data_IF_324637903816
#
_entry.id   IF_324637903816
#
_cell.length_a   1.000
_cell.length_b   1.000
_cell.length_c   1.000
_cell.angle_alpha   90.00
_cell.angle_beta   90.00
_cell.angle_gamma   90.00
#
_symmetry.space_group_name_H-M   'P 1'
#
loop_
_entity.id
_entity.type
_entity.pdbx_description
1 polymer ?
#
# COMPACT_ATOMS: atom_id res chain seq x y z
N UNK A 1 -19.13 11.07 -4.59
CA UNK A 1 -18.11 11.96 -4.62
C UNK A 1 -17.67 11.70 -6.28
N UNK A 2 -17.57 13.00 -6.27
CA UNK A 2 -17.49 13.94 -7.73
C UNK A 2 -15.58 13.12 -8.32
N UNK A 3 -15.39 13.10 -9.27
CA UNK A 3 -14.02 12.09 -9.82
C UNK A 3 -12.96 13.34 -9.03
N UNK A 4 -12.73 14.36 -9.86
CA UNK A 4 -12.04 15.36 -9.16
C UNK A 4 -11.64 15.04 -8.24
N UNK A 5 -12.89 15.03 -7.03
CA UNK A 5 -12.34 15.46 -5.56
C UNK A 5 -11.27 13.83 -5.12
N UNK A 6 -12.40 13.05 -5.62
CA UNK A 6 -11.54 11.52 -5.05
C UNK A 6 -10.36 11.54 -5.86
N UNK A 7 -9.51 11.99 -6.86
CA UNK A 7 -8.40 11.90 -7.16
C UNK A 7 -7.59 13.01 -6.26
N UNK A 8 -7.83 14.44 -5.82
CA UNK A 8 -7.50 15.31 -5.34
C UNK A 8 -7.53 15.39 -4.06
N UNK A 9 -8.43 14.32 -3.18
CA UNK A 9 -9.27 14.35 -1.99
C UNK A 9 -8.21 13.48 -1.02
N UNK A 10 -7.76 12.08 -2.45
CA UNK A 10 -7.54 10.73 -1.68
C UNK A 10 -5.74 10.97 -0.90
N UNK A 11 -5.55 10.43 0.36
CA UNK A 11 -3.97 10.67 0.49
C UNK A 11 -3.52 9.30 1.12
N UNK A 12 -2.40 9.30 1.09
CA UNK A 12 -1.66 7.79 2.03
C UNK A 12 -1.53 8.54 3.59
N UNK A 13 -2.68 7.12 4.21
CA UNK A 13 -2.59 7.15 5.52
C UNK A 13 -2.63 6.27 6.03
N UNK A 14 -1.53 6.44 7.30
CA UNK A 14 -0.44 6.11 8.31
C UNK A 14 -0.96 5.50 9.72
N UNK A 15 -2.28 5.56 9.95
CA UNK A 15 -3.09 5.72 11.10
C UNK A 15 -4.57 5.33 11.13
N UNK A 16 -4.64 4.35 11.09
CA UNK A 16 -5.69 4.16 10.95
C UNK A 16 -6.23 3.45 12.40
N UNK A 17 -8.27 3.51 12.23
CA UNK A 17 -8.99 3.50 13.64
C UNK A 17 -9.14 1.66 13.44
N UNK A 18 -9.24 0.98 14.58
CA UNK A 18 -9.24 0.03 14.81
C UNK A 18 -11.09 -0.87 14.30
N UNK A 19 -11.42 -0.28 13.49
CA UNK A 19 -13.18 -0.27 13.22
C UNK A 19 -12.82 -1.37 11.88
N UNK A 20 -13.50 -2.43 11.76
CA UNK A 20 -13.48 -3.39 10.65
C UNK A 20 -14.12 -2.39 9.59
N UNK A 21 -13.62 -3.12 8.22
CA UNK A 21 -14.38 -2.83 6.86
C UNK A 21 -15.02 -3.57 6.97
N UNK A 22 -16.86 -3.92 6.44
CA UNK A 22 -17.76 -4.89 5.99
C UNK A 22 -17.32 -5.16 5.04
N UNK A 23 -17.71 -6.32 4.93
CA UNK A 23 -17.07 -7.58 4.08
C UNK A 23 -17.54 -6.86 2.88
N UNK A 24 -19.16 -6.60 2.86
CA UNK A 24 -19.76 -6.00 1.60
C UNK A 24 -19.23 -5.12 0.74
N UNK A 25 -18.48 -3.97 1.41
CA UNK A 25 -17.85 -2.77 1.08
C UNK A 25 -16.50 -2.88 0.61
N UNK A 26 -15.74 -3.93 1.10
CA UNK A 26 -14.71 -4.70 0.14
C UNK A 26 -15.34 -5.33 -1.36
N UNK A 27 -15.79 -6.10 -1.12
CA UNK A 27 -16.21 -6.75 -2.31
C UNK A 27 -16.96 -5.26 -3.38
N UNK A 28 -17.98 -4.39 -2.80
CA UNK A 28 -18.32 -3.36 -3.52
C UNK A 28 -16.96 -2.58 -4.33
N UNK A 29 -16.05 -2.25 -2.95
CA UNK A 29 -14.35 -1.93 -3.86
C UNK A 29 -14.04 -2.55 -4.89
N UNK A 30 -14.12 -4.09 -4.74
CA UNK A 30 -13.05 -4.59 -5.84
C UNK A 30 -14.03 -4.84 -7.29
N UNK A 31 -15.05 -5.28 -6.83
CA UNK A 31 -15.75 -5.37 -7.90
C UNK A 31 -15.73 -4.15 -8.66
N UNK A 32 -15.98 -3.06 -8.38
CA UNK A 32 -16.11 -1.47 -8.87
C UNK A 32 -15.07 -1.39 -9.97
N UNK A 33 -13.64 -1.67 -9.05
CA UNK A 33 -12.31 -1.88 -9.18
C UNK A 33 -11.90 -2.46 -10.81
N UNK A 34 -12.44 -4.25 -10.41
CA UNK A 34 -11.71 -4.97 -11.93
C UNK A 34 -12.44 -4.07 -12.74
N UNK A 35 -12.64 -3.29 -13.29
CA UNK A 35 -13.70 -2.44 -14.68
C UNK A 35 -11.98 -1.63 -14.86
N UNK A 36 -11.04 -1.51 -13.92
CA UNK A 36 -10.09 -0.68 -14.95
C UNK A 36 -9.17 -1.72 -16.06
N UNK A 37 -8.95 -0.97 -17.02
CA UNK A 37 -8.36 -1.26 -17.97
C UNK A 37 -6.87 -2.19 -18.08
N UNK A 38 -6.60 -2.71 -18.53
CA UNK A 38 -5.39 -3.89 -18.54
C UNK A 38 -5.03 -4.14 -19.92
N UNK A 39 -3.61 -4.34 -20.34
CA UNK A 39 -3.30 -4.97 -21.49
C UNK A 39 -4.52 -6.31 -22.04
N UNK A 40 -4.77 -5.73 -23.59
CA UNK A 40 -5.65 -6.98 -24.09
C UNK A 40 -6.90 -7.22 -23.21
N UNK A 41 -6.84 -6.45 -22.15
CA UNK A 41 -8.11 -6.98 -21.10
C UNK A 41 -7.76 -8.50 -20.30
N UNK A 42 -6.25 -8.62 -20.24
CA UNK A 42 -5.86 -9.86 -19.47
C UNK A 42 -6.40 -9.47 -18.10
N UNK A 43 -6.55 -8.79 -17.53
CA UNK A 43 -6.64 -8.89 -16.18
C UNK A 43 -5.48 -9.64 -15.11
N UNK A 44 -4.88 -9.44 -15.02
CA UNK A 44 -3.48 -10.02 -14.44
C UNK A 44 -3.61 -10.71 -13.00
N UNK A 45 -4.20 -9.52 -12.48
CA UNK A 45 -4.19 -9.05 -10.87
C UNK A 45 -4.69 -10.24 -10.15
N UNK A 46 -4.33 -10.71 -9.47
CA UNK A 46 -4.38 -11.50 -7.87
C UNK A 46 -4.54 -10.70 -6.76
N UNK A 47 -5.95 -10.74 -6.27
CA UNK A 47 -5.86 -10.07 -5.36
C UNK A 47 -6.54 -10.58 -3.80
N UNK A 48 -5.72 -10.37 -3.12
CA UNK A 48 -5.91 -11.28 -1.38
C UNK A 48 -6.00 -9.98 -0.98
N UNK A 49 -7.56 -10.36 -0.32
CA UNK A 49 -7.93 -9.53 0.83
C UNK A 49 -7.47 -10.31 2.01
N UNK A 50 -6.72 -9.57 3.58
CA UNK A 50 -6.45 -10.39 4.33
C UNK A 50 -7.62 -8.91 5.66
N UNK A 51 -7.95 -9.64 6.51
CA UNK A 51 -8.51 -9.05 7.42
C UNK A 51 -8.79 -9.94 8.77
N UNK A 52 -9.10 -9.55 9.94
CA UNK A 52 -9.51 -10.48 11.32
C UNK A 52 -8.11 -10.89 11.84
N UNK A 53 -8.13 -12.37 11.99
CA UNK A 53 -6.99 -13.41 12.33
C UNK A 53 -6.57 -13.55 11.54
N UNK A 54 -6.55 -13.63 10.29
CA UNK A 54 -5.05 -14.00 9.51
C UNK A 54 -4.59 -12.84 8.97
N UNK A 55 -4.96 -11.02 9.21
CA UNK A 55 -4.48 -10.31 8.81
C UNK A 55 -3.20 -9.89 10.31
N UNK A 56 -3.51 -10.09 11.71
CA UNK A 56 -3.18 -10.19 12.56
C UNK A 56 -1.89 -11.59 12.76
N UNK A 57 -2.16 -12.51 11.61
CA UNK A 57 -0.93 -13.43 12.02
C UNK A 57 -0.02 -13.10 10.80
N UNK A 58 -0.22 -12.37 9.69
CA UNK A 58 0.58 -11.78 8.65
C UNK A 58 1.32 -10.72 9.48
N UNK A 59 0.60 -9.91 10.46
CA UNK A 59 1.61 -8.54 10.73
C UNK A 59 2.38 -9.32 11.76
N UNK A 60 2.46 -10.26 12.53
CA UNK A 60 3.42 -10.83 13.25
C UNK A 60 4.19 -11.32 12.90
N UNK A 61 3.56 -12.22 11.22
CA UNK A 61 5.07 -13.12 10.87
C UNK A 61 5.97 -11.84 10.21
N UNK A 62 5.76 -10.70 9.81
CA UNK A 62 6.11 -10.10 9.19
C UNK A 62 6.92 -9.51 9.91
N UNK A 63 6.88 -8.88 11.24
CA UNK A 63 7.22 -7.89 12.16
C UNK A 63 8.28 -8.98 12.58
N UNK A 64 8.43 -10.54 13.04
CA UNK A 64 8.94 -11.10 13.25
C UNK A 64 10.25 -11.48 12.52
N UNK A 65 10.01 -11.86 10.94
CA UNK A 65 10.85 -11.63 10.02
C UNK A 65 11.38 -10.72 10.05
N UNK A 66 10.98 -9.25 10.55
CA UNK A 66 12.19 -7.89 10.48
C UNK A 66 13.00 -7.59 10.94
N UNK A 67 12.25 -8.59 12.94
CA UNK A 67 13.26 -7.98 13.91
C UNK A 67 14.21 -9.84 13.77
N UNK A 68 14.33 -10.53 13.15
CA UNK A 68 15.45 -11.75 13.18
C UNK A 68 16.16 -11.42 11.99
N UNK A 69 16.14 -9.98 11.29
CA UNK A 69 17.08 -10.13 10.40
C UNK A 69 16.75 -10.71 9.05
N UNK A 70 15.51 -11.32 8.57
CA UNK A 70 15.22 -12.25 7.59
C UNK A 70 15.93 -11.50 6.14
N UNK A 71 16.39 -11.98 5.51
CA UNK A 71 16.76 -11.81 3.78
C UNK A 71 15.80 -11.28 3.59
N UNK A 72 16.02 -10.02 2.98
CA UNK A 72 15.28 -9.30 1.42
C UNK A 72 15.31 -9.88 0.41
N UNK A 73 14.19 -10.28 -0.07
CA UNK A 73 14.28 -10.67 -1.47
C UNK A 73 12.87 -10.15 -2.59
N UNK A 74 12.70 -9.18 -2.98
CA UNK A 74 11.81 -8.53 -3.67
C UNK A 74 11.85 -9.22 -4.88
N UNK A 75 10.28 -9.47 -5.37
CA UNK A 75 9.71 -10.27 -6.43
C UNK A 75 10.40 -8.88 -7.65
N UNK A 76 9.90 -7.71 -7.39
CA UNK A 76 10.41 -6.61 -8.52
C UNK A 76 11.81 -6.24 -7.91
N UNK A 77 12.78 -6.12 -8.61
CA UNK A 77 13.99 -5.60 -8.40
C UNK A 77 14.20 -3.92 -7.96
N UNK A 78 14.62 -3.56 -6.58
CA UNK A 78 14.09 -2.33 -6.21
C UNK A 78 15.37 -1.30 -7.26
N UNK A 79 14.69 -0.57 -7.50
CA UNK A 79 15.82 1.17 -8.38
C UNK A 79 16.90 1.64 -8.26
N UNK A 80 18.35 1.18 -8.20
CA UNK A 80 18.79 1.67 -7.51
C UNK A 80 19.59 3.30 -7.09
N UNK A 81 19.25 4.12 -8.78
CA UNK A 81 18.94 5.12 -9.17
C UNK A 81 17.83 6.26 -9.45
N UNK A 82 17.80 7.36 -9.06
CA UNK A 82 16.92 8.07 -9.20
C UNK A 82 17.33 9.13 -9.95
N UNK A 83 17.22 9.57 -10.68
CA UNK A 83 17.33 10.91 -11.71
C UNK A 83 17.01 12.19 -10.39
N UNK A 84 17.78 13.48 -10.36
CA UNK A 84 18.29 13.77 -9.27
C UNK A 84 16.92 14.60 -8.81
N UNK A 85 15.77 15.00 -9.54
CA UNK A 85 14.67 15.65 -9.49
C UNK A 85 14.10 14.57 -8.75
N UNK A 86 13.66 13.16 -9.00
CA UNK A 86 12.84 12.45 -8.69
C UNK A 86 13.77 12.02 -6.92
N UNK A 87 14.58 12.16 -6.98
CA UNK A 87 15.21 11.84 -5.51
C UNK A 87 15.05 12.74 -4.52
N UNK A 88 15.14 14.33 -5.30
CA UNK A 88 14.89 15.27 -4.22
C UNK A 88 13.35 15.69 -4.17
N UNK A 89 12.46 15.44 -4.26
CA UNK A 89 10.92 14.54 -3.90
C UNK A 89 10.83 13.67 -2.84
N UNK A 90 11.35 12.57 -3.52
CA UNK A 90 11.61 11.27 -2.67
C UNK A 90 12.12 12.02 -1.32
N UNK A 91 13.20 12.18 -0.96
CA UNK A 91 13.90 12.49 0.23
C UNK A 91 12.98 13.44 1.01
N UNK A 92 12.32 14.57 -0.15
CA UNK A 92 11.99 15.64 0.86
C UNK A 92 10.41 14.42 1.44
N UNK A 93 9.61 14.35 0.50
CA UNK A 93 8.71 13.57 1.27
C UNK A 93 9.28 12.47 2.81
N UNK A 94 9.94 12.00 2.44
CA UNK A 94 9.89 11.29 3.83
C UNK A 94 10.40 12.22 5.55
N UNK A 95 10.96 13.32 4.67
CA UNK A 95 11.65 14.46 5.97
C UNK A 95 9.89 15.06 6.18
N UNK A 96 9.18 15.51 5.64
CA UNK A 96 7.84 15.90 5.87
C UNK A 96 6.89 15.10 6.42
N UNK A 97 6.79 13.77 5.80
CA UNK A 97 6.23 12.77 6.96
C UNK A 97 6.98 12.15 8.28
N UNK A 98 8.05 12.45 8.24
CA UNK A 98 8.15 12.27 9.77
C UNK A 98 8.00 13.88 10.46
N UNK A 99 8.41 14.57 10.01
CA UNK A 99 8.29 16.33 10.55
C UNK A 99 6.44 16.67 11.33
N UNK A 100 6.07 15.85 10.26
CA UNK A 100 3.98 15.82 10.86
C UNK A 100 4.26 15.34 11.54
N UNK A 101 4.70 14.36 12.22
CA UNK A 101 4.41 13.15 13.08
C UNK A 101 5.34 13.57 14.50
N UNK A 102 6.08 15.04 14.34
CA UNK A 102 6.86 15.37 15.50
C UNK A 102 7.96 14.22 15.52
N UNK A 103 8.58 13.93 14.82
CA UNK A 103 9.66 12.96 14.58
C UNK A 103 11.01 13.65 14.05
N UNK A 104 11.98 13.78 14.90
CA UNK A 104 13.15 14.42 14.78
C UNK A 104 14.18 13.77 14.20
N UNK A 105 15.42 14.45 13.69
CA UNK A 105 16.30 13.29 12.64
C UNK A 105 16.73 12.96 13.55
N UNK A 106 17.10 12.86 14.86
CA UNK A 106 18.19 12.50 15.51
C UNK A 106 17.27 11.69 16.51
N UNK A 107 16.11 11.58 16.91
CA UNK A 107 15.03 10.55 17.61
C UNK A 107 14.42 9.58 16.45
N UNK A 108 15.99 8.92 17.10
CA UNK A 108 16.06 7.41 16.96
C UNK A 108 14.79 6.59 17.08
N UNK A 109 14.55 6.36 18.17
CA UNK A 109 13.66 5.43 18.67
C UNK A 109 11.86 6.24 18.29
N UNK A 110 11.86 7.29 17.78
CA UNK A 110 10.46 7.67 16.90
C UNK A 110 10.86 7.13 15.53
N UNK A 111 11.61 6.89 15.31
CA UNK A 111 11.65 6.55 13.65
C UNK A 111 11.83 5.00 14.15
N UNK A 112 12.53 4.19 14.87
CA UNK A 112 12.25 2.71 14.88
C UNK A 112 10.80 2.11 14.98
N UNK A 113 9.74 3.30 15.99
CA UNK A 113 8.49 3.03 16.18
C UNK A 113 7.58 3.12 14.92
N UNK A 114 7.92 4.06 14.05
CA UNK A 114 7.20 4.49 13.10
C UNK A 114 7.84 3.31 11.86
N UNK A 115 8.86 2.85 11.71
CA UNK A 115 9.21 1.82 11.05
C UNK A 115 8.61 0.83 11.65
N UNK A 116 8.44 0.42 13.17
CA UNK A 116 7.76 -1.04 13.50
C UNK A 116 5.95 -0.89 13.10
N UNK A 117 5.75 0.22 13.33
CA UNK A 117 4.12 0.91 12.82
C UNK A 117 3.92 0.47 11.30
N UNK A 118 4.83 1.20 10.17
CA UNK A 118 4.87 0.76 8.59
C UNK A 118 4.86 -1.06 8.15
N UNK A 119 5.28 -2.15 9.18
CA UNK A 119 5.88 -3.19 9.23
C UNK A 119 4.63 -3.84 9.19
N UNK A 120 4.21 -2.98 10.42
CA UNK A 120 2.72 -3.85 11.27
C UNK A 120 1.41 -3.27 10.06
N UNK A 121 1.29 -2.60 8.85
CA UNK A 121 0.80 -2.46 7.99
C UNK A 121 -0.42 -0.71 8.86
N UNK A 122 0.84 0.07 9.88
CA UNK A 122 0.24 0.92 9.93
C UNK A 122 -1.31 0.57 10.82
N UNK A 123 -1.48 -0.70 11.40
CA UNK A 123 -2.86 -1.28 12.15
C UNK A 123 -4.15 -1.02 11.50
N UNK A 124 -3.77 -1.10 10.35
CA UNK A 124 -4.90 -1.03 8.99
C UNK A 124 -5.71 -2.20 9.81
N UNK A 125 -6.97 -2.04 9.50
CA UNK A 125 -7.77 -3.63 9.86
C UNK A 125 -8.11 -4.54 8.38
N UNK A 126 -7.88 -3.71 6.99
CA UNK A 126 -7.84 -4.72 6.02
C UNK A 126 -6.02 -4.28 4.78
N UNK A 127 -5.83 -5.45 4.91
CA UNK A 127 -4.94 -5.63 3.88
C UNK A 127 -4.86 -6.07 2.56
N UNK A 128 -4.94 -5.65 1.07
CA UNK A 128 -5.46 -5.66 -0.42
C UNK A 128 -3.87 -6.08 -0.82
N UNK A 129 -3.62 -7.13 -1.10
CA UNK A 129 -2.02 -7.85 -1.38
C UNK A 129 -2.34 -7.97 -3.40
N UNK A 130 -1.83 -7.30 -3.89
CA UNK A 130 -2.22 -7.17 -5.39
C UNK A 130 -0.64 -8.17 -6.10
N UNK A 131 -1.15 -9.56 -6.78
CA UNK A 131 -0.13 -10.40 -6.74
C UNK A 131 0.05 -10.69 -8.59
N UNK A 132 0.72 -11.25 -9.20
CA UNK A 132 0.80 -11.06 -10.76
C UNK A 132 1.63 -12.85 -10.88
N UNK A 133 1.38 -12.96 -11.97
CA UNK A 133 1.66 -14.83 -12.54
C UNK A 133 3.61 -14.00 -12.43
N UNK A 134 4.20 -14.93 -12.14
CA UNK A 134 5.81 -14.78 -12.53
C UNK A 134 6.52 -15.51 -13.44
N UNK A 135 4.68 -16.47 -14.41
CA UNK A 135 5.12 -16.97 -15.72
C UNK A 135 5.54 -15.70 -16.64
N UNK A 136 5.10 -14.33 -16.47
CA UNK A 136 4.89 -13.16 -17.38
C UNK A 136 5.91 -12.42 -16.93
N UNK A 137 6.29 -11.51 -18.62
CA UNK A 137 7.17 -10.13 -17.90
C UNK A 137 6.05 -8.99 -16.63
N UNK A 138 6.90 -9.27 -15.56
CA UNK A 138 6.70 -8.29 -14.75
C UNK A 138 6.18 -6.68 -15.04
N UNK A 139 6.96 -6.17 -15.90
CA UNK A 139 6.46 -5.16 -16.31
C UNK A 139 5.44 -4.44 -17.05
N UNK A 140 4.69 -5.42 -18.09
CA UNK A 140 3.78 -5.16 -18.72
C UNK A 140 2.84 -5.83 -17.50
N UNK A 141 2.55 -6.53 -16.51
CA UNK A 141 1.68 -6.82 -15.06
C UNK A 141 1.42 -5.84 -14.43
N UNK A 142 3.11 -4.80 -14.00
CA UNK A 142 2.99 -4.45 -12.59
C UNK A 142 2.47 -2.74 -13.39
N UNK A 143 1.71 -2.42 -14.74
CA UNK A 143 1.69 -1.31 -14.97
C UNK A 143 -0.48 -1.54 -14.52
N UNK A 144 -0.27 -2.33 -15.25
CA UNK A 144 -1.89 -3.19 -15.02
C UNK A 144 -2.24 -3.25 -13.78
N UNK A 145 -1.41 -3.32 -12.59
CA UNK A 145 -1.67 -3.50 -10.99
C UNK A 145 -1.73 -1.92 -10.78
N UNK A 146 -0.93 -1.39 -11.15
CA UNK A 146 -0.58 0.31 -10.68
C UNK A 146 -2.23 0.82 -11.26
N UNK A 147 -3.03 0.93 -12.14
CA UNK A 147 -4.26 0.72 -12.52
C UNK A 147 -5.18 0.80 -11.62
N UNK A 148 -5.43 -0.69 -11.63
CA UNK A 148 -6.50 -0.81 -10.04
C UNK A 148 -5.82 -0.71 -9.01
N UNK A 149 -5.00 -0.74 -8.60
CA UNK A 149 -4.23 -0.38 -7.13
C UNK A 149 -4.97 1.14 -7.16
N UNK A 150 -4.75 2.13 -8.40
CA UNK A 150 -5.39 3.51 -8.08
C UNK A 150 -6.83 3.46 -8.17
N UNK A 151 -7.35 2.66 -8.95
CA UNK A 151 -8.73 2.81 -9.07
C UNK A 151 -9.20 1.85 -7.50
N UNK A 152 -9.09 1.01 -6.97
CA UNK A 152 -9.40 0.80 -5.84
C UNK A 152 -9.05 1.80 -4.45
N UNK A 153 -7.91 2.33 -4.44
CA UNK A 153 -7.97 3.65 -3.76
C UNK A 153 -8.81 5.10 -3.95
N UNK A 154 -9.10 5.17 -4.86
CA UNK A 154 -10.27 5.97 -5.40
C UNK A 154 -11.65 5.55 -4.91
N UNK A 155 -12.04 4.48 -5.21
CA UNK A 155 -13.19 3.78 -4.91
C UNK A 155 -13.53 3.94 -3.36
N UNK A 156 -12.25 2.86 -2.71
CA UNK A 156 -12.22 2.73 -1.54
C UNK A 156 -12.44 5.03 -0.72
N UNK A 157 -11.54 5.54 -1.10
CA UNK A 157 -11.79 7.34 -0.57
C UNK A 157 -13.35 7.21 -0.75
N UNK A 158 -13.97 7.00 -1.77
CA UNK A 158 -15.54 7.39 -2.48
C UNK A 158 -16.53 6.85 -1.23
N UNK A 159 -16.21 5.91 -0.62
CA UNK A 159 -16.60 5.13 0.50
C UNK A 159 -16.12 5.66 1.81
N UNK A 160 -15.68 6.69 2.21
CA UNK A 160 -15.09 7.00 3.02
C UNK A 160 -14.25 6.28 3.98
N UNK A 161 -13.38 5.34 3.15
CA UNK A 161 -12.17 4.78 3.59
C UNK A 161 -11.07 5.33 3.42
N UNK A 162 -9.99 5.54 3.92
CA UNK A 162 -8.51 6.44 4.10
C UNK A 162 -8.45 7.01 4.88
#
# INVERSE_FOLDING_TARGET
MELVNAIKGRRSIRKFQSQDVPKSVIKEILDTARWSPSWGNTQPWFLHVLTGQTLKKFKEMNLNQTLTGAPISPDVPMLEKWPDAMKARYGQLGKVVLSVQGIARDDKAGREKYYANMISVFDAPCLILACISRDNLVEYQMLDIGLIAQSICLIAHDKGLG
#
